data_IF_612587291507
#
_entry.id   IF_612587291507
#
_cell.length_a   1.000
_cell.length_b   1.000
_cell.length_c   1.000
_cell.angle_alpha   90.00
_cell.angle_beta   90.00
_cell.angle_gamma   90.00
#
_symmetry.space_group_name_H-M   'P 1'
#
loop_
_entity.id
_entity.type
_entity.pdbx_description
1 polymer ?
#
# COMPACT_ATOMS: atom_id res chain seq x y z
N UNK A 1 5.17 -29.76 64.67
CA UNK A 1 4.16 -30.09 63.67
C UNK A 1 4.70 -28.62 62.42
N UNK A 2 5.64 -28.63 61.56
CA UNK A 2 5.39 -27.71 60.62
C UNK A 2 4.24 -27.52 59.69
N UNK A 3 4.20 -26.34 59.18
CA UNK A 3 4.00 -25.76 57.87
C UNK A 3 4.97 -24.88 57.08
N UNK A 4 4.53 -25.77 55.98
CA UNK A 4 5.42 -24.69 54.53
C UNK A 4 5.39 -23.74 54.26
N UNK A 5 6.59 -22.78 53.35
CA UNK A 5 6.67 -22.21 52.91
C UNK A 5 6.17 -22.13 51.71
N UNK A 6 4.71 -20.97 51.53
CA UNK A 6 4.48 -20.67 50.14
C UNK A 6 4.49 -19.14 49.33
N UNK A 7 4.93 -18.77 48.63
CA UNK A 7 4.76 -17.54 47.86
C UNK A 7 5.97 -16.77 48.21
N UNK A 8 6.60 -15.70 47.70
CA UNK A 8 6.17 -15.87 45.49
C UNK A 8 6.74 -14.06 45.92
N UNK A 9 7.53 -13.55 45.60
CA UNK A 9 8.38 -12.27 45.28
C UNK A 9 6.96 -11.28 44.81
N UNK A 10 7.21 -9.89 45.21
CA UNK A 10 7.47 -8.54 44.99
C UNK A 10 6.28 -7.81 43.69
N UNK A 11 5.64 -7.59 44.48
CA UNK A 11 5.16 -5.87 44.58
C UNK A 11 5.59 -5.44 42.63
N UNK A 12 4.32 -5.07 42.18
CA UNK A 12 4.78 -4.82 40.45
C UNK A 12 3.88 -4.31 39.72
N UNK A 13 3.09 -3.16 40.54
CA UNK A 13 2.25 -2.39 39.75
C UNK A 13 2.31 -1.82 38.54
N UNK A 14 2.00 -2.44 37.27
CA UNK A 14 1.63 -1.07 35.93
C UNK A 14 0.22 -1.18 35.20
N UNK A 15 0.37 -0.10 34.87
CA UNK A 15 -1.14 0.18 34.65
C UNK A 15 -1.82 0.43 33.39
N UNK A 16 -2.93 0.42 33.01
CA UNK A 16 -3.43 0.41 31.74
C UNK A 16 -3.17 1.68 30.66
N UNK A 17 -3.17 1.49 29.21
CA UNK A 17 -3.18 2.61 28.43
C UNK A 17 -4.14 3.93 28.46
N UNK A 18 -3.23 5.05 28.41
CA UNK A 18 -3.63 5.93 27.42
C UNK A 18 -2.53 6.60 26.40
N UNK A 19 -3.06 6.81 25.15
CA UNK A 19 -2.59 7.61 23.94
C UNK A 19 -2.62 9.09 24.61
N UNK A 20 -1.00 9.87 25.05
CA UNK A 20 -1.02 11.12 24.48
C UNK A 20 0.14 11.48 23.77
N UNK A 21 -0.16 12.65 22.89
CA UNK A 21 0.61 13.18 21.64
C UNK A 21 0.89 14.22 22.53
N UNK A 22 2.11 14.56 23.04
CA UNK A 22 2.52 15.54 23.57
C UNK A 22 3.87 15.75 23.21
N UNK A 23 4.01 16.54 22.41
CA UNK A 23 5.15 17.38 21.07
C UNK A 23 5.77 18.20 22.05
N UNK A 24 6.89 17.89 22.47
CA UNK A 24 7.73 18.80 23.55
C UNK A 24 9.31 18.61 22.75
N UNK A 25 9.05 19.91 22.56
CA UNK A 25 10.63 20.41 21.63
C UNK A 25 11.56 20.49 22.68
N UNK A 26 12.63 19.72 22.86
CA UNK A 26 13.91 20.03 23.81
C UNK A 26 15.21 19.75 22.94
N UNK A 27 15.72 20.88 22.63
CA UNK A 27 17.38 20.79 22.63
C UNK A 27 18.10 20.38 22.97
N UNK A 28 18.96 19.52 22.64
CA UNK A 28 20.19 19.19 23.54
C UNK A 28 21.19 17.87 22.79
N UNK A 29 21.96 18.59 22.11
CA UNK A 29 22.88 17.79 21.62
C UNK A 29 23.34 16.72 21.24
N UNK A 30 23.62 16.22 19.76
CA UNK A 30 24.33 14.79 19.61
C UNK A 30 25.79 15.05 18.08
N UNK A 31 26.10 14.33 18.50
CA UNK A 31 27.67 14.51 17.39
C UNK A 31 27.21 14.53 16.05
N UNK A 32 27.85 15.01 15.10
CA UNK A 32 27.69 14.52 13.82
C UNK A 32 27.75 13.47 13.02
N UNK A 33 26.46 12.81 12.76
CA UNK A 33 26.56 11.34 12.32
C UNK A 33 26.66 11.75 11.06
N UNK A 34 27.51 11.54 10.12
CA UNK A 34 27.65 11.12 8.74
C UNK A 34 26.48 10.82 8.37
N UNK A 35 26.31 11.61 7.60
CA UNK A 35 24.58 11.40 6.92
C UNK A 35 24.87 10.58 5.74
N UNK A 36 25.19 9.78 5.78
CA UNK A 36 25.23 8.59 4.02
C UNK A 36 23.69 9.03 3.65
N UNK A 37 23.80 9.36 2.36
CA UNK A 37 22.90 9.52 1.39
C UNK A 37 22.28 8.34 0.70
N UNK A 38 21.10 7.83 1.76
CA UNK A 38 20.59 6.27 1.61
C UNK A 38 20.06 6.77 -0.63
N UNK A 39 20.76 6.40 -1.09
CA UNK A 39 20.18 6.11 -2.85
C UNK A 39 19.06 5.82 -2.87
N UNK A 40 17.91 5.96 -2.38
CA UNK A 40 16.85 5.20 -2.95
C UNK A 40 16.60 5.83 -4.38
N UNK A 41 16.77 5.00 -5.58
CA UNK A 41 17.36 4.56 -6.99
C UNK A 41 15.64 4.98 -7.00
N UNK A 42 15.31 6.41 -7.35
CA UNK A 42 13.95 6.27 -8.04
C UNK A 42 13.07 4.62 -9.09
N UNK A 43 12.28 4.29 -8.54
CA UNK A 43 12.06 3.02 -9.89
C UNK A 43 11.18 3.29 -10.54
N UNK A 44 11.64 4.08 -11.64
CA UNK A 44 11.21 3.76 -13.23
C UNK A 44 9.85 3.51 -13.42
N UNK A 45 8.74 4.43 -13.07
CA UNK A 45 7.25 4.51 -13.74
C UNK A 45 6.89 3.86 -15.00
N UNK A 46 6.19 2.28 -13.99
CA UNK A 46 5.81 1.76 -15.59
C UNK A 46 4.56 2.05 -16.02
N UNK A 47 3.93 2.74 -17.65
CA UNK A 47 3.44 3.55 -17.76
C UNK A 47 2.14 2.10 -19.06
N UNK A 48 0.66 2.27 -18.76
CA UNK A 48 0.08 1.08 -19.33
C UNK A 48 -0.22 1.75 -20.69
N UNK A 49 -0.11 1.10 -22.25
CA UNK A 49 -0.78 1.55 -23.47
C UNK A 49 -1.79 2.40 -23.38
N UNK A 50 -2.22 3.31 -23.86
CA UNK A 50 -3.53 4.25 -23.57
C UNK A 50 -4.39 3.12 -24.48
N UNK A 51 -3.86 3.04 -25.84
CA UNK A 51 -5.10 2.78 -26.86
C UNK A 51 -5.10 0.67 -27.02
N UNK A 52 -4.17 0.24 -26.87
CA UNK A 52 -3.75 -1.38 -26.38
C UNK A 52 -4.39 -1.96 -24.82
N UNK A 53 -3.64 -1.59 -24.36
CA UNK A 53 -3.61 -1.90 -22.89
C UNK A 53 -4.68 -1.45 -21.89
N UNK A 54 -5.10 -0.59 -21.73
CA UNK A 54 -6.05 0.00 -20.70
C UNK A 54 -7.69 -0.05 -21.39
N UNK A 55 -7.94 -0.16 -22.47
CA UNK A 55 -9.35 -1.00 -22.61
C UNK A 55 -9.45 -2.65 -21.99
N UNK A 56 -8.65 -2.79 -22.44
CA UNK A 56 -8.47 -4.62 -22.19
C UNK A 56 -8.37 -4.83 -20.62
N UNK A 57 -7.98 -4.11 -19.93
CA UNK A 57 -7.62 -3.57 -18.06
C UNK A 57 -9.33 -3.47 -17.94
N UNK A 58 -9.50 -2.03 -18.45
CA UNK A 58 -11.07 -2.00 -18.53
C UNK A 58 -12.22 -3.43 -18.59
N UNK A 59 -12.13 -3.46 -19.61
CA UNK A 59 -13.06 -4.48 -19.93
C UNK A 59 -12.59 -5.96 -18.91
N UNK A 60 -11.83 -6.44 -18.23
CA UNK A 60 -11.65 -7.34 -17.02
C UNK A 60 -12.04 -6.86 -16.24
N UNK A 61 -12.08 -5.65 -15.52
CA UNK A 61 -12.54 -4.86 -14.41
C UNK A 61 -14.36 -5.08 -14.70
N UNK A 62 -14.63 -4.57 -15.78
CA UNK A 62 -16.39 -4.81 -15.63
C UNK A 62 -16.79 -6.00 -15.91
N UNK A 63 -15.73 -7.33 -16.08
CA UNK A 63 -16.30 -8.26 -16.02
C UNK A 63 -15.93 -8.86 -14.62
N UNK A 64 -15.37 -8.45 -13.99
CA UNK A 64 -14.12 -8.62 -12.61
C UNK A 64 -13.94 -7.95 -11.75
N UNK A 65 -14.08 -6.99 -11.21
CA UNK A 65 -13.61 -5.92 -10.39
C UNK A 65 -12.64 -6.72 -9.12
N UNK A 66 -12.55 -7.81 -8.71
CA UNK A 66 -11.63 -8.48 -7.71
C UNK A 66 -11.37 -9.57 -8.14
N UNK A 67 -10.34 -9.62 -9.26
CA UNK A 67 -9.78 -11.02 -10.09
C UNK A 67 -8.82 -12.06 -8.59
N UNK A 68 -8.79 -12.98 -8.95
CA UNK A 68 -8.36 -13.94 -8.29
C UNK A 68 -6.66 -13.63 -8.54
N UNK A 69 -6.13 -14.32 -7.76
CA UNK A 69 -4.41 -14.37 -8.70
C UNK A 69 -3.97 -14.81 -9.34
N UNK A 70 -4.94 -16.23 -9.85
CA UNK A 70 -4.33 -16.67 -11.32
C UNK A 70 -4.83 -15.99 -12.21
N UNK A 71 -6.18 -15.48 -11.98
CA UNK A 71 -6.56 -14.37 -13.28
C UNK A 71 -5.58 -13.25 -13.27
N UNK A 72 -4.98 -12.69 -12.30
CA UNK A 72 -4.27 -11.47 -12.94
C UNK A 72 -3.16 -11.99 -13.47
N UNK A 73 -2.47 -13.15 -12.99
CA UNK A 73 -1.40 -13.91 -13.58
C UNK A 73 -1.39 -14.30 -14.93
N UNK A 74 -2.85 -14.82 -15.63
CA UNK A 74 -3.05 -14.55 -16.75
C UNK A 74 -3.20 -13.45 -18.12
N UNK A 75 -4.10 -12.64 -17.18
CA UNK A 75 -3.67 -11.04 -17.38
C UNK A 75 -2.34 -10.36 -17.50
N UNK A 76 -1.56 -11.02 -16.91
CA UNK A 76 -0.09 -10.03 -16.75
C UNK A 76 0.74 -10.67 -18.04
N UNK A 77 0.59 -12.25 -18.50
CA UNK A 77 0.70 -12.62 -19.72
C UNK A 77 0.07 -12.64 -20.96
N UNK A 78 -1.30 -12.40 -21.14
CA UNK A 78 -1.60 -11.70 -21.76
C UNK A 78 -1.11 -10.10 -22.80
N UNK A 79 -1.62 -9.04 -21.87
CA UNK A 79 -1.07 -8.09 -21.77
C UNK A 79 0.52 -8.12 -22.11
N UNK A 80 1.17 -8.72 -21.72
CA UNK A 80 3.27 -9.00 -22.13
C UNK A 80 2.63 -9.76 -23.47
N UNK A 81 2.35 -10.12 -24.27
CA UNK A 81 2.18 -10.95 -25.36
C UNK A 81 1.64 -9.75 -25.87
N UNK A 82 1.05 -8.86 -25.89
CA UNK A 82 0.97 -7.53 -26.86
C UNK A 82 2.49 -6.87 -27.83
N UNK A 83 1.97 -6.55 -28.82
CA UNK A 83 3.09 -6.18 -29.61
C UNK A 83 3.76 -4.95 -28.91
N UNK A 84 2.91 -3.96 -28.32
CA UNK A 84 3.89 -2.53 -27.78
C UNK A 84 4.51 -3.07 -26.46
N UNK A 85 4.44 -4.46 -25.72
CA UNK A 85 5.07 -4.80 -24.94
C UNK A 85 6.38 -5.30 -25.68
N UNK A 86 6.70 -5.65 -26.75
CA UNK A 86 7.88 -5.91 -27.30
C UNK A 86 9.04 -5.21 -26.94
N UNK A 87 8.60 -3.93 -27.39
CA UNK A 87 9.70 -2.89 -27.17
C UNK A 87 9.80 -2.10 -25.61
N UNK A 88 8.84 -2.78 -24.85
CA UNK A 88 9.04 -1.76 -23.65
C UNK A 88 9.17 -2.66 -22.06
N UNK A 89 9.38 -2.38 -21.54
CA UNK A 89 9.89 -2.96 -20.13
C UNK A 89 8.46 -4.24 -19.64
N UNK A 90 8.71 -5.59 -19.48
CA UNK A 90 7.49 -6.59 -19.47
C UNK A 90 6.08 -5.69 -17.91
N UNK A 91 5.32 -6.09 -18.21
CA UNK A 91 4.31 -5.89 -17.16
C UNK A 91 4.90 -7.15 -15.86
N UNK A 92 4.90 -6.78 -14.52
CA UNK A 92 4.48 -7.67 -13.57
C UNK A 92 3.12 -7.77 -12.98
N UNK A 93 2.92 -8.97 -12.49
CA UNK A 93 1.76 -9.27 -11.31
C UNK A 93 1.42 -8.21 -10.71
N UNK A 94 2.26 -7.46 -9.76
CA UNK A 94 2.35 -6.50 -8.97
C UNK A 94 1.51 -5.30 -9.79
N UNK A 95 2.15 -4.80 -10.65
CA UNK A 95 1.70 -3.84 -11.56
C UNK A 95 0.03 -3.63 -12.16
N UNK A 96 -0.51 -5.10 -12.64
CA UNK A 96 -1.68 -5.58 -12.59
C UNK A 96 -2.80 -5.34 -11.55
N UNK A 97 -2.06 -5.84 -10.63
CA UNK A 97 -2.94 -5.61 -8.76
C UNK A 97 -2.73 -4.51 -8.20
N UNK A 98 -1.97 -3.57 -8.21
CA UNK A 98 -1.97 -2.26 -8.31
C UNK A 98 -2.98 -1.21 -9.28
N UNK A 99 -3.23 -1.57 -10.65
CA UNK A 99 -3.94 -1.00 -11.79
C UNK A 99 -5.47 -1.10 -11.19
N UNK A 100 -5.57 -2.55 -10.64
CA UNK A 100 -7.32 -3.39 -10.33
C UNK A 100 -7.55 -2.44 -8.91
N UNK A 101 -5.76 -2.02 -8.04
CA UNK A 101 -6.62 -1.38 -6.75
C UNK A 101 -7.08 0.31 -6.87
N UNK A 102 -5.86 0.77 -7.84
CA UNK A 102 -6.59 2.00 -8.39
C UNK A 102 -7.55 2.10 -8.99
N UNK A 103 -8.12 1.19 -9.98
CA UNK A 103 -9.44 1.34 -10.37
C UNK A 103 -10.78 1.76 -9.70
N UNK A 104 -10.46 0.59 -8.84
CA UNK A 104 -11.46 0.55 -7.61
C UNK A 104 -11.29 1.89 -6.84
N UNK A 105 -9.85 2.28 -5.98
CA UNK A 105 -10.39 3.37 -5.65
C UNK A 105 -10.90 4.69 -5.98
N UNK A 106 -10.30 4.86 -7.78
CA UNK A 106 -11.06 5.88 -8.92
C UNK A 106 -12.29 5.85 -8.57
N UNK A 107 -13.30 4.50 -8.68
CA UNK A 107 -14.67 4.42 -8.60
C UNK A 107 -15.09 4.81 -7.13
N UNK A 108 -14.38 4.43 -5.97
CA UNK A 108 -14.98 5.02 -4.80
C UNK A 108 -15.06 6.32 -5.05
N UNK A 109 -13.65 7.20 -5.01
CA UNK A 109 -13.47 8.54 -4.95
C UNK A 109 -14.73 9.02 -5.78
N UNK A 110 -15.01 8.92 -7.20
CA UNK A 110 -16.23 9.11 -8.15
C UNK A 110 -17.16 9.52 -7.21
N UNK A 111 -18.05 7.76 -6.73
CA UNK A 111 -19.06 8.12 -5.87
C UNK A 111 -19.04 8.98 -4.33
N UNK A 112 -17.70 9.07 -3.96
CA UNK A 112 -18.05 10.00 -2.51
C UNK A 112 -17.68 11.34 -3.06
N UNK A 113 -16.63 11.76 -4.50
CA UNK A 113 -16.45 12.86 -4.45
C UNK A 113 -17.48 13.44 -5.35
N UNK A 114 -18.51 13.30 -5.77
CA UNK A 114 -19.74 13.45 -6.48
C UNK A 114 -20.67 14.27 -5.51
N UNK A 115 -20.33 13.76 -4.64
CA UNK A 115 -21.29 14.18 -3.21
C UNK A 115 -20.50 15.67 -2.36
N UNK A 116 -19.49 15.59 -2.58
CA UNK A 116 -18.47 16.58 -1.97
C UNK A 116 -18.66 17.74 -3.03
N UNK A 117 -18.75 17.87 -3.93
CA UNK A 117 -18.88 18.74 -4.97
C UNK A 117 -20.43 19.25 -4.61
N UNK A 118 -21.22 18.97 -4.59
CA UNK A 118 -22.64 19.14 -4.39
C UNK A 118 -22.24 20.05 -2.75
N UNK A 119 -21.51 19.86 -2.21
CA UNK A 119 -21.99 21.02 -0.73
C UNK A 119 -21.01 22.02 -1.00
N UNK A 120 -20.30 22.43 -2.01
CA UNK A 120 -19.52 23.38 -2.54
C UNK A 120 -20.38 24.69 -3.34
N UNK A 121 -21.39 23.99 -3.63
CA UNK A 121 -22.59 25.18 -4.29
C UNK A 121 -23.58 26.06 -3.49
#
# INVERSE_FOLDING_TARGET
MSPKPTGGETIGHQQITTNGNGNGNGTAGQPPQTQTPSNTVARSRLMFDPLTELPVLEKWFEENPHPTWLQIDHYTEALNSCQYRQSYPPISTHNVKIWFKNRRAKCKRMQTGDLNLKMMI
#
